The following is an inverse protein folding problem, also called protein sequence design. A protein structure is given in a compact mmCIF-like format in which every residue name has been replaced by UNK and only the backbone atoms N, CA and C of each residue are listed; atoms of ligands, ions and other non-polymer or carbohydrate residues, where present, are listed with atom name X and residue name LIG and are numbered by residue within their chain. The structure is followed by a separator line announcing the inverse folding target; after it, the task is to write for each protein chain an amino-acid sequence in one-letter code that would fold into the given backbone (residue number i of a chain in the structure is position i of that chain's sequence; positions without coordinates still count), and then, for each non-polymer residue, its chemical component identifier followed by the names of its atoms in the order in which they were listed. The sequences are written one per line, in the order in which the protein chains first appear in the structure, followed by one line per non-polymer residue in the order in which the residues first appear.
data_IF_687274528760
#
_entry.id   IF_687274528760
#
_cell.length_a   1.000
_cell.length_b   1.000
_cell.length_c   1.000
_cell.angle_alpha   90.00
_cell.angle_beta   90.00
_cell.angle_gamma   90.00
#
_symmetry.space_group_name_H-M   'P 1'
#
loop_
_entity.id
_entity.type
_entity.pdbx_description
1 polymer ?
#
# COMPACT_ATOMS: atom_id res chain seq x y z
N UNK A 1 5.07 27.20 -11.15
CA UNK A 1 5.50 26.34 -10.31
C UNK A 1 4.76 24.79 -10.61
N UNK A 2 5.86 23.79 -10.42
CA UNK A 2 5.34 22.50 -10.38
C UNK A 2 3.88 21.95 -9.86
N UNK A 3 2.71 21.60 -10.03
CA UNK A 3 2.07 21.24 -9.41
C UNK A 3 1.89 20.02 -8.82
N UNK A 4 1.76 20.57 -6.88
CA UNK A 4 2.09 19.26 -6.06
C UNK A 4 1.00 17.73 -6.32
N UNK A 5 1.27 16.68 -6.33
CA UNK A 5 0.62 15.58 -6.49
C UNK A 5 0.22 15.50 -5.18
N UNK A 6 -1.13 14.43 -5.38
CA UNK A 6 -1.25 13.92 -4.49
C UNK A 6 -2.02 12.27 -4.39
N UNK A 7 -1.15 12.05 -3.49
CA UNK A 7 -1.49 10.39 -3.31
C UNK A 7 -1.97 9.96 -1.82
N UNK A 8 -3.67 9.53 -2.74
CA UNK A 8 -4.27 8.45 -1.57
C UNK A 8 -3.25 7.30 -0.48
N UNK A 9 -3.44 7.23 0.37
CA UNK A 9 -2.54 6.66 0.98
C UNK A 9 -4.13 5.95 1.91
N UNK A 10 -4.64 4.50 1.09
CA UNK A 10 -5.53 4.18 2.08
C UNK A 10 -5.51 2.78 3.34
N UNK A 11 -5.40 3.09 4.25
CA UNK A 11 -5.61 1.92 5.05
C UNK A 11 -6.69 1.24 4.98
N UNK A 12 -5.89 0.13 4.49
CA UNK A 12 -6.54 -1.84 4.16
C UNK A 12 -7.37 -2.22 5.69
N UNK A 13 -8.73 -2.02 5.53
CA UNK A 13 -9.80 -2.95 6.53
C UNK A 13 -10.27 -1.45 7.42
N UNK A 14 -11.09 -1.81 8.58
CA UNK A 14 -10.93 -0.86 9.30
C UNK A 14 -11.18 -1.33 10.66
N UNK A 15 -11.48 -0.92 11.93
CA UNK A 15 -11.43 -1.07 13.16
C UNK A 15 -12.44 -2.45 13.46
N UNK A 16 -14.27 -2.03 13.44
CA UNK A 16 -14.54 -3.14 13.58
C UNK A 16 -14.51 -4.64 12.40
N UNK A 17 -13.97 -4.14 11.13
CA UNK A 17 -13.56 -5.49 10.36
C UNK A 17 -11.85 -5.56 10.01
N UNK A 18 -11.27 -6.09 11.05
CA UNK A 18 -9.62 -5.01 11.25
C UNK A 18 -8.88 -6.11 10.16
N UNK A 19 -9.22 -7.00 9.56
CA UNK A 19 -8.44 -7.67 8.55
C UNK A 19 -7.74 -9.10 9.52
N UNK A 20 -6.66 -9.84 8.48
CA UNK A 20 -6.34 -10.84 9.57
C UNK A 20 -5.46 -10.10 10.57
N UNK A 21 -5.21 -11.37 11.54
CA UNK A 21 -4.62 -10.84 13.07
C UNK A 21 -3.48 -11.83 13.07
N UNK A 22 -2.55 -11.53 13.42
CA UNK A 22 -1.24 -11.77 13.68
C UNK A 22 -1.54 -12.34 15.55
N UNK A 23 -1.80 -13.76 15.53
CA UNK A 23 -2.69 -14.64 16.90
C UNK A 23 -1.35 -14.61 18.19
N UNK A 24 -0.58 -14.59 17.83
CA UNK A 24 1.14 -14.30 18.78
C UNK A 24 1.57 -12.98 19.60
N UNK A 25 1.27 -11.94 18.60
CA UNK A 25 1.11 -10.35 19.05
C UNK A 25 -0.22 -9.50 19.32
N UNK A 26 -1.35 -10.48 18.68
CA UNK A 26 -3.30 -9.89 19.27
C UNK A 26 -2.97 -8.66 18.36
N UNK A 27 -2.17 -8.43 17.19
CA UNK A 27 -2.17 -7.38 16.00
C UNK A 27 -2.79 -7.63 15.08
N UNK A 28 -3.66 -6.39 14.13
CA UNK A 28 -4.23 -6.51 13.56
C UNK A 28 -3.76 -5.96 12.37
N UNK A 29 -4.63 -6.41 10.76
CA UNK A 29 -3.85 -5.97 9.92
C UNK A 29 -4.21 -4.27 9.67
N UNK A 30 -5.32 -4.15 10.11
CA UNK A 30 -5.87 -2.50 10.70
C UNK A 30 -4.80 -1.66 11.15
N UNK A 31 -4.53 -2.08 12.34
CA UNK A 31 -3.74 -1.25 13.86
C UNK A 31 -2.49 -1.21 13.33
N UNK A 32 -1.51 -2.41 12.67
CA UNK A 32 -0.58 -1.83 11.88
C UNK A 32 -0.39 -1.18 10.90
N UNK A 33 -1.24 -1.30 9.92
CA UNK A 33 -1.27 -0.18 8.51
C UNK A 33 -1.74 1.30 9.18
N UNK A 34 -2.58 1.73 10.28
CA UNK A 34 -3.17 2.83 10.62
C UNK A 34 -1.94 3.63 10.80
N UNK A 35 -0.52 2.85 11.48
CA UNK A 35 0.66 3.19 12.53
C UNK A 35 1.49 3.64 11.03
N UNK A 36 1.50 2.98 9.85
CA UNK A 36 2.57 2.89 9.06
C UNK A 36 2.43 4.11 8.31
N UNK A 37 0.88 3.91 7.96
CA UNK A 37 0.15 5.43 7.42
C UNK A 37 0.71 6.75 8.30
N UNK A 38 0.26 6.30 9.45
CA UNK A 38 0.68 7.71 10.10
C UNK A 38 1.98 8.16 9.64
N UNK A 39 3.15 7.33 10.02
CA UNK A 39 4.14 7.37 10.07
C UNK A 39 4.91 7.95 8.46
N UNK A 40 4.28 7.02 7.25
CA UNK A 40 4.83 7.46 6.39
C UNK A 40 4.02 8.95 5.85
N UNK A 41 2.99 9.47 6.26
CA UNK A 41 2.62 10.73 6.31
C UNK A 41 3.29 12.02 7.12
N UNK A 42 3.64 11.47 8.21
CA UNK A 42 4.60 12.38 9.01
C UNK A 42 6.24 12.77 8.12
N UNK A 43 6.65 11.86 7.59
CA UNK A 43 7.69 12.08 6.52
C UNK A 43 8.10 12.35 5.77
N UNK A 44 6.40 12.71 5.29
CA UNK A 44 6.36 13.48 3.92
C UNK A 44 5.55 15.01 4.11
N UNK A 45 5.41 14.84 5.58
CA UNK A 45 4.84 16.23 5.99
C UNK A 45 5.18 17.89 5.25
N UNK A 46 6.54 17.75 5.37
CA UNK A 46 7.57 19.37 4.22
C UNK A 46 7.56 18.99 3.04
N UNK A 47 6.96 18.12 2.34
CA UNK A 47 7.40 17.81 0.72
C UNK A 47 7.21 18.48 -0.35
N UNK A 48 7.57 19.35 -0.93
CA UNK A 48 7.17 20.25 -1.79
C UNK A 48 6.46 19.55 -3.16
N UNK A 49 6.31 18.50 -3.25
CA UNK A 49 6.05 17.51 -4.53
C UNK A 49 4.93 16.70 -4.52
N UNK A 50 4.90 16.01 -3.08
CA UNK A 50 3.50 15.47 -3.49
C UNK A 50 3.04 15.39 -1.71
N UNK A 51 1.84 15.41 -1.40
CA UNK A 51 0.72 15.51 0.09
C UNK A 51 0.39 14.05 -0.22
N UNK A 52 0.21 13.33 0.73
CA UNK A 52 0.07 12.24 1.18
C UNK A 52 -1.52 13.02 1.81
N UNK A 53 -2.65 11.92 1.69
CA UNK A 53 -3.94 12.05 2.42
C UNK A 53 -4.27 10.77 2.74
N UNK A 54 -4.53 10.38 3.78
CA UNK A 54 -4.57 9.51 4.60
C UNK A 54 -6.38 9.24 4.84
N UNK A 55 -6.68 7.78 3.81
CA UNK A 55 -8.05 7.14 3.51
C UNK A 55 -8.78 6.12 4.29
N UNK A 56 -9.98 6.69 5.36
CA UNK A 56 -10.25 5.61 6.05
C UNK A 56 -11.78 4.90 5.19
N UNK A 57 -11.75 3.42 5.05
CA UNK A 57 -13.06 2.92 4.54
C UNK A 57 -14.33 2.89 5.25
N UNK A 58 -15.49 3.43 4.92
CA UNK A 58 -17.01 3.18 5.30
C UNK A 58 -17.18 1.98 5.41
N UNK A 59 -17.50 1.60 3.93
CA UNK A 59 -17.64 0.34 3.03
C UNK A 59 -16.57 -0.35 1.80
N UNK A 60 -16.54 -1.02 1.73
CA UNK A 60 -15.86 -1.93 0.33
C UNK A 60 -16.03 -1.40 -1.33
N UNK A 61 -17.70 -1.58 -0.75
CA UNK A 61 -18.49 -1.03 -2.36
C UNK A 61 -18.16 0.88 -2.49
N UNK A 62 -18.44 1.63 -1.24
CA UNK A 62 -18.19 2.80 -1.27
C UNK A 62 -16.89 3.58 -1.69
N UNK A 63 -15.90 2.28 -1.11
CA UNK A 63 -14.48 2.81 -0.68
C UNK A 63 -14.06 3.55 -2.45
N UNK A 64 -14.16 3.18 -3.60
CA UNK A 64 -13.62 3.79 -4.82
C UNK A 64 -14.14 5.09 -5.25
N UNK A 65 -15.77 5.42 -4.86
CA UNK A 65 -15.96 6.54 -4.98
C UNK A 65 -15.62 7.63 -3.86
N UNK A 66 -15.34 6.90 -2.72
CA UNK A 66 -14.91 8.22 -1.33
C UNK A 66 -13.20 8.65 -1.57
N UNK A 67 -12.84 8.11 -3.04
CA UNK A 67 -11.17 8.26 -3.05
C UNK A 67 -11.36 8.63 -3.76
N UNK A 68 -11.96 8.64 -5.52
CA UNK A 68 -12.17 9.61 -6.74
C UNK A 68 -12.33 10.79 -6.49
N UNK A 69 -13.79 10.90 -5.54
CA UNK A 69 -14.12 12.46 -5.22
C UNK A 69 -12.81 13.09 -4.49
N UNK A 70 -11.56 12.63 -4.06
CA UNK A 70 -10.61 13.61 -4.01
C UNK A 70 -9.59 13.87 -5.13
N UNK A 71 -9.74 13.35 -6.04
CA UNK A 71 -9.14 13.22 -7.35
C UNK A 71 -7.67 13.05 -7.13
N UNK A 72 -7.00 12.14 -6.60
CA UNK A 72 -6.08 11.83 -6.34
C UNK A 72 -5.07 11.50 -7.54
N UNK A 73 -3.80 11.88 -7.49
CA UNK A 73 -3.02 11.47 -8.73
C UNK A 73 -2.46 10.26 -8.78
N UNK A 74 -2.37 9.63 -7.79
CA UNK A 74 -1.95 7.86 -7.53
C UNK A 74 -2.98 7.53 -5.77
N UNK A 75 -2.69 6.32 -5.71
CA UNK A 75 -3.39 5.93 -4.54
C UNK A 75 -2.34 4.69 -4.88
N UNK A 76 -1.99 4.28 -3.08
CA UNK A 76 -1.33 2.98 -2.55
C UNK A 76 -2.60 2.12 -1.31
N UNK A 77 -3.00 1.36 -1.67
CA UNK A 77 -3.99 0.57 -0.89
C UNK A 77 -2.71 -0.53 0.09
N UNK A 78 -2.55 0.23 1.49
CA UNK A 78 -1.66 -0.25 2.93
C UNK A 78 -2.27 -1.79 2.75
N UNK A 79 -2.22 -3.00 2.95
CA UNK A 79 -2.32 -4.32 3.50
C UNK A 79 -1.17 -5.25 3.95
N UNK A 80 -1.78 -5.96 4.75
CA UNK A 80 -1.15 -7.27 4.97
C UNK A 80 -1.29 -8.90 4.71
N UNK A 81 -0.47 -9.37 3.90
CA UNK A 81 -0.62 -10.79 2.92
C UNK A 81 -1.53 -11.67 4.69
N UNK A 82 -1.92 -12.61 4.25
CA UNK A 82 -2.48 -13.79 5.15
C UNK A 82 -2.95 -15.54 4.34
N UNK A 83 -2.13 -16.17 4.94
CA UNK A 83 -2.69 -17.37 5.00
C UNK A 83 -2.62 -18.61 5.59
N UNK A 84 -1.24 -19.05 6.29
CA UNK A 84 -1.19 -20.12 6.78
C UNK A 84 -0.36 -20.38 7.53
N UNK A 85 -0.11 -19.19 7.95
CA UNK A 85 1.42 -18.84 9.16
C UNK A 85 2.56 -19.21 8.80
N UNK A 86 2.87 -19.99 7.77
CA UNK A 86 3.91 -20.09 6.95
C UNK A 86 4.55 -19.49 5.45
N UNK A 87 3.48 -19.03 4.93
CA UNK A 87 3.80 -18.08 3.73
C UNK A 87 4.65 -16.84 3.77
N UNK A 88 5.49 -16.14 3.29
CA UNK A 88 6.22 -15.17 3.46
C UNK A 88 6.66 -14.69 2.34
N UNK A 89 6.65 -13.21 2.18
CA UNK A 89 7.07 -12.25 1.27
C UNK A 89 6.63 -11.44 0.94
N UNK A 90 7.05 -10.31 0.14
CA UNK A 90 6.68 -9.10 -0.72
C UNK A 90 5.74 -9.45 -1.71
N UNK A 91 4.71 -9.19 -2.17
CA UNK A 91 3.92 -8.94 -3.46
C UNK A 91 3.60 -6.96 -3.81
N UNK A 92 3.42 -6.58 -4.61
CA UNK A 92 2.60 -5.73 -5.18
C UNK A 92 1.22 -5.85 -6.26
N UNK A 93 -0.04 -5.84 -5.99
CA UNK A 93 -1.11 -5.52 -6.76
C UNK A 93 -1.29 -4.89 -7.85
N UNK A 94 -1.61 -4.64 -8.86
CA UNK A 94 -2.20 -3.57 -9.80
C UNK A 94 -3.16 -4.22 -11.00
N UNK A 95 -3.98 -3.55 -11.17
CA UNK A 95 -4.93 -3.58 -12.05
C UNK A 95 -4.22 -4.08 -13.36
N UNK A 96 -4.17 -5.06 -14.05
CA UNK A 96 -3.68 -5.82 -15.32
C UNK A 96 -3.67 -5.12 -16.51
N UNK A 97 -4.43 -4.08 -16.71
CA UNK A 97 -4.87 -3.49 -17.91
C UNK A 97 -4.09 -1.74 -18.03
N UNK A 98 -3.72 -1.63 -16.41
CA UNK A 98 -3.29 -0.21 -16.19
C UNK A 98 -1.81 0.01 -16.52
N UNK A 99 -1.22 0.55 -17.62
CA UNK A 99 0.44 0.44 -18.00
C UNK A 99 1.23 1.65 -17.05
N UNK A 100 0.25 2.79 -16.11
CA UNK A 100 0.63 2.86 -14.96
C UNK A 100 1.10 2.63 -13.82
N UNK A 101 -0.21 1.93 -13.24
CA UNK A 101 0.06 0.96 -12.29
C UNK A 101 0.97 0.02 -12.87
N UNK A 102 1.58 -0.56 -13.12
CA UNK A 102 2.11 -1.64 -14.05
C UNK A 102 3.54 -0.54 -13.50
N UNK A 103 3.86 0.21 -13.87
CA UNK A 103 5.34 1.16 -13.27
C UNK A 103 5.35 1.30 -12.01
N UNK A 104 3.81 1.79 -11.36
CA UNK A 104 4.60 1.97 -10.25
C UNK A 104 4.42 0.87 -9.10
N UNK A 105 3.71 -0.18 -9.17
CA UNK A 105 3.77 -1.45 -8.53
C UNK A 105 5.45 -2.16 -8.73
N UNK A 106 5.86 -2.24 -10.20
CA UNK A 106 7.30 -2.08 -9.89
C UNK A 106 8.63 -1.46 -9.09
N UNK A 107 8.33 -0.21 -8.95
CA UNK A 107 8.75 0.95 -8.18
C UNK A 107 8.88 0.52 -6.70
N UNK A 108 7.55 0.19 -6.40
CA UNK A 108 7.23 0.03 -4.79
C UNK A 108 7.66 -1.37 -4.43
N UNK A 109 7.83 -2.31 -5.23
CA UNK A 109 8.02 -3.54 -4.86
C UNK A 109 9.53 -4.16 -4.87
N UNK A 110 10.32 -3.32 -5.46
CA UNK A 110 11.57 -2.91 -5.59
C UNK A 110 11.98 -2.71 -4.48
N UNK A 111 11.19 -1.24 -3.98
CA UNK A 111 11.78 -0.81 -2.73
C UNK A 111 11.47 -1.25 -1.30
N UNK A 112 10.14 -1.97 -1.69
CA UNK A 112 9.76 -2.61 -0.13
C UNK A 112 10.89 -4.32 -0.19
N UNK A 113 11.22 -5.01 -1.27
CA UNK A 113 11.76 -6.10 -1.34
C UNK A 113 13.22 -5.57 -0.63
N UNK A 114 13.76 -4.25 -1.12
CA UNK A 114 15.14 -3.67 -0.33
C UNK A 114 15.34 -3.64 0.77
N UNK A 115 13.82 -2.64 1.28
CA UNK A 115 14.00 -2.92 2.75
C UNK A 115 13.85 -3.94 3.37
N UNK A 116 12.90 -5.24 3.22
CA UNK A 116 12.39 -6.05 4.20
C UNK A 116 13.38 -7.27 3.83
N UNK A 117 14.31 -7.26 2.57
CA UNK A 117 14.73 -8.87 2.43
C UNK A 117 14.20 -9.78 2.40
N UNK A 118 12.73 -9.91 2.56
CA UNK A 118 11.60 -11.24 2.78
C UNK A 118 11.47 -11.40 1.57
N UNK A 119 10.87 -12.84 1.58
CA UNK A 119 10.40 -13.61 -0.42
C UNK A 119 10.34 -12.37 -1.41
N UNK A 120 10.90 -12.22 -2.20
CA UNK A 120 10.25 -11.43 -3.51
C UNK A 120 8.90 -12.27 -4.55
N UNK A 121 7.80 -11.95 -4.03
CA UNK A 121 6.96 -12.16 -4.91
C UNK A 121 6.53 -12.04 -6.06
N UNK A 122 6.79 -10.70 -6.31
CA UNK A 122 6.95 -9.84 -7.47
C UNK A 122 5.62 -9.14 -7.13
N UNK A 123 5.73 -8.19 -8.82
CA UNK A 123 4.23 -7.72 -9.18
C UNK A 123 2.95 -8.58 -9.79
N UNK A 124 1.88 -8.84 -8.93
CA UNK A 124 0.57 -9.28 -9.67
C UNK A 124 -0.40 -8.48 -10.34
N UNK A 125 -0.54 -8.88 -11.03
CA UNK A 125 -1.62 -8.26 -12.39
C UNK A 125 -2.95 -9.22 -11.56
N UNK A 126 -3.83 -7.98 -11.72
CA UNK A 126 -5.40 -8.47 -10.78
C UNK A 126 -6.38 -8.01 -12.27
N UNK A 127 -6.97 -9.18 -12.68
CA UNK A 127 -8.27 -8.78 -12.70
C UNK A 127 -9.42 -8.29 -11.94
N UNK A 128 -10.69 -7.80 -12.62
CA UNK A 128 -12.12 -7.57 -11.66
C UNK A 128 -12.12 -8.60 -10.83
N UNK A 129 -11.91 -9.88 -11.09
CA UNK A 129 -12.72 -11.18 -10.24
C UNK A 129 -11.84 -11.63 -9.32
N UNK A 130 -10.40 -10.69 -9.62
CA UNK A 130 -9.22 -11.54 -8.34
C UNK A 130 -9.69 -10.69 -7.05
N UNK A 131 -9.03 -11.52 -5.64
CA UNK A 131 -9.12 -10.23 -4.56
C UNK A 131 -8.58 -8.99 -4.72
N UNK A 132 -9.45 -8.30 -4.47
CA UNK A 132 -8.93 -6.52 -4.43
C UNK A 132 -9.23 -5.41 -6.13
N UNK A 133 -9.49 -6.78 -6.69
CA UNK A 133 -9.19 -6.13 -8.37
C UNK A 133 -10.92 -5.53 -8.52
N UNK A 134 -11.48 -5.34 -7.94
CA UNK A 134 -12.86 -4.27 -7.83
C UNK A 134 -12.19 -2.91 -7.42
N UNK A 135 -11.63 -2.41 -6.32
CA UNK A 135 -10.94 -1.42 -5.90
C UNK A 135 -9.75 -0.96 -7.18
N UNK A 136 -9.21 -1.71 -7.47
CA UNK A 136 -8.16 -1.66 -8.28
C UNK A 136 -8.44 -1.16 -10.13
N UNK A 137 -10.09 -1.60 -10.37
CA UNK A 137 -10.62 -1.22 -11.25
C UNK A 137 -11.26 0.28 -11.24
N UNK A 138 -12.09 0.58 -10.25
CA UNK A 138 -12.90 1.15 -10.05
C UNK A 138 -12.63 2.55 -9.53
N UNK A 139 -11.04 2.85 -9.47
CA UNK A 139 -10.28 3.98 -9.35
C UNK A 139 -9.94 4.52 -10.34
N UNK A 140 -10.43 5.59 -10.85
CA UNK A 140 -9.83 6.92 -11.85
C UNK A 140 -8.30 7.15 -11.66
N UNK A 141 -7.53 7.07 -10.74
CA UNK A 141 -6.30 7.45 -10.88
C UNK A 141 -5.45 6.00 -10.47
N UNK A 142 -4.04 5.46 -11.22
CA UNK A 142 -3.27 4.45 -10.61
C UNK A 142 -3.30 3.72 -9.22
N UNK A 143 -3.87 2.43 -9.51
CA UNK A 143 -4.34 2.14 -7.57
C UNK A 143 -3.33 1.05 -7.41
N UNK A 144 -2.31 0.41 -6.70
CA UNK A 144 -1.86 -0.10 -5.89
C UNK A 144 -2.32 -1.05 -4.81
N UNK A 145 -2.89 -2.25 -4.48
CA UNK A 145 -2.09 -3.02 -3.23
C UNK A 145 -1.14 -3.39 -2.73
N UNK A 146 -0.88 -2.96 -1.61
CA UNK A 146 0.46 -3.50 -0.84
C UNK A 146 0.22 -4.16 0.08
N UNK A 147 1.24 -5.60 -0.13
CA UNK A 147 1.88 -6.32 0.97
C UNK A 147 2.56 -6.68 0.99
N UNK A 148 3.36 -6.21 1.65
CA UNK A 148 5.04 -6.34 2.24
C UNK A 148 4.92 -7.45 2.62
N UNK A 149 3.95 -8.20 3.63
CA UNK A 149 4.77 -9.08 4.45
C UNK A 149 3.50 -10.05 4.38
N UNK A 150 3.81 -10.95 4.95
CA UNK A 150 2.57 -12.04 5.69
C UNK A 150 2.39 -11.59 7.40
N UNK A 151 1.27 -10.94 7.46
CA UNK A 151 1.13 -10.59 9.50
C UNK A 151 0.87 -12.09 10.38
N UNK A 152 0.17 -13.35 9.71
CA UNK A 152 -0.15 -14.23 10.32
C UNK A 152 0.83 -14.97 10.26
N UNK A 153 2.82 -14.90 9.73
CA UNK A 153 3.79 -14.97 9.59
C UNK A 153 4.84 -14.33 10.64
N UNK A 154 4.80 -15.13 11.79
CA UNK A 154 5.65 -14.64 13.26
C UNK A 154 7.16 -14.09 12.27
N UNK A 155 7.61 -14.42 11.61
CA UNK A 155 9.04 -14.32 11.17
C UNK A 155 9.20 -12.59 10.05
N UNK A 156 8.26 -12.87 9.25
CA UNK A 156 8.09 -11.96 8.70
C UNK A 156 7.33 -10.38 9.25
N UNK A 157 6.37 -10.67 10.51
CA UNK A 157 5.95 -9.71 10.95
C UNK A 157 7.43 -9.11 11.95
N UNK A 158 7.84 -9.86 12.48
CA UNK A 158 9.14 -9.68 13.28
C UNK A 158 10.20 -9.25 12.79
N UNK A 159 10.70 -8.76 11.10
CA UNK A 159 11.30 -8.20 10.21
C UNK A 159 10.50 -7.02 9.77
N UNK A 160 9.38 -6.84 9.73
CA UNK A 160 8.79 -5.75 9.22
C UNK A 160 8.63 -4.70 10.54
N UNK A 161 8.53 -5.13 11.85
CA UNK A 161 9.18 -4.31 12.70
C UNK A 161 10.27 -3.47 13.19
N UNK A 162 10.93 -4.81 13.32
CA UNK A 162 12.91 -4.75 13.25
C UNK A 162 13.38 -3.89 12.50
N UNK A 163 12.86 -3.64 11.03
CA UNK A 163 13.32 -2.62 10.17
C UNK A 163 12.03 -2.10 9.28
N UNK A 164 11.09 -1.24 10.33
CA UNK A 164 9.83 -0.69 10.35
C UNK A 164 10.66 1.19 9.67
N UNK A 165 12.16 1.32 9.86
CA UNK A 165 12.35 2.69 9.49
C UNK A 165 12.51 2.71 7.94
N UNK A 166 13.18 1.51 7.72
CA UNK A 166 13.23 1.09 5.93
C UNK A 166 12.11 0.97 5.47
N UNK A 167 11.07 0.40 5.79
CA UNK A 167 9.87 0.28 5.61
C UNK A 167 9.22 1.04 4.81
N UNK A 168 9.20 2.47 5.79
CA UNK A 168 8.60 3.83 5.97
C UNK A 168 9.20 4.20 4.98
N UNK A 169 10.58 4.27 4.75
CA UNK A 169 11.40 5.16 4.05
C UNK A 169 11.26 4.41 2.48
N UNK A 170 10.86 2.99 1.90
CA UNK A 170 10.53 2.00 0.99
C UNK A 170 9.47 2.94 0.40
N UNK A 171 8.15 3.33 0.91
CA UNK A 171 6.70 3.89 0.51
C UNK A 171 7.34 5.42 0.34
N UNK A 172 8.43 6.15 1.13
CA UNK A 172 8.65 7.71 0.86
C UNK A 172 9.24 7.67 -0.04
N UNK A 173 9.98 6.63 -0.27
CA UNK A 173 10.90 7.00 -2.20
C UNK A 173 9.69 6.45 -3.21
N UNK A 174 9.19 5.84 -2.56
CA UNK A 174 8.30 5.42 -3.81
C UNK A 174 6.95 5.92 -4.23
N UNK A 175 6.47 6.94 -3.16
CA UNK A 175 5.81 7.82 -3.19
C UNK A 175 5.98 9.31 -4.21
N UNK A 176 7.80 9.73 -3.62
CA UNK A 176 8.45 10.95 -4.06
C UNK A 176 8.73 10.45 -5.78
N UNK A 177 9.00 8.90 -6.01
CA UNK A 177 9.64 8.50 -7.26
C UNK A 177 8.13 8.47 -8.35
N UNK A 178 6.94 8.07 -7.64
CA UNK A 178 5.82 8.41 -8.41
C UNK A 178 5.44 9.65 -8.80
N UNK A 179 5.20 10.34 -7.78
CA UNK A 179 5.06 11.77 -7.91
C UNK A 179 6.23 12.33 -9.22
N UNK A 180 6.86 12.04 -9.06
CA UNK A 180 8.32 12.25 -10.24
C UNK A 180 8.03 11.91 -11.47
N UNK A 181 7.30 10.96 -11.93
CA UNK A 181 7.19 9.66 -13.17
C UNK A 181 5.75 10.75 -13.66
N UNK A 182 4.71 10.98 -12.87
CA UNK A 182 3.58 12.26 -13.24
C UNK A 182 4.13 13.36 -13.40
N UNK A 183 5.14 13.91 -13.39
CA UNK A 183 5.25 15.58 -13.20
C UNK A 183 6.13 15.49 -15.16
N UNK A 184 6.43 14.27 -15.47
CA UNK A 184 7.37 14.26 -16.89
C UNK A 184 6.11 14.56 -18.00
#
# INVERSE_FOLDING_TARGET
MKKVKTCALVIGHKKSSPGAVNQSQHLSEFDYNEQLALEIEASLSDNKKVKVQRIYRRTYSALPDDINALNPDFIICLHCNAFNTKATGTEVLFYHRSKKGKKFAKVLDKNLVKALELTNRGIKAKTTEDRGGYLLKQTNAPCLISEPFFIDNNHDLEVAESKRTELVNAYVKSIQKMACILSK
#
